data_IF_721214683713
#
_entry.id   IF_721214683713
#
_cell.length_a   1.000
_cell.length_b   1.000
_cell.length_c   1.000
_cell.angle_alpha   90.00
_cell.angle_beta   90.00
_cell.angle_gamma   90.00
#
_symmetry.space_group_name_H-M   'P 1'
#
loop_
_entity.id
_entity.type
_entity.pdbx_description
1 polymer ?
#
# COMPACT_ATOMS: atom_id res chain seq x y z
N UNK A 1 5.76 -14.40 17.51
CA UNK A 1 5.13 -13.70 15.90
C UNK A 1 4.96 -14.82 14.86
N UNK A 2 3.73 -14.77 14.16
CA UNK A 2 3.70 -15.60 12.96
C UNK A 2 2.78 -14.72 11.97
N UNK A 3 2.84 -15.05 11.00
CA UNK A 3 2.27 -14.48 9.63
C UNK A 3 0.73 -14.38 9.94
N UNK A 4 0.29 -13.26 9.59
CA UNK A 4 -0.97 -12.62 9.75
C UNK A 4 -2.12 -12.85 8.13
N UNK A 5 -1.65 -12.22 7.19
CA UNK A 5 -1.46 -12.16 6.29
C UNK A 5 0.06 -12.83 5.12
N UNK A 6 -0.38 -13.79 3.93
CA UNK A 6 0.56 -14.26 2.75
C UNK A 6 0.09 -13.87 1.68
N UNK A 7 0.80 -13.31 0.80
CA UNK A 7 0.36 -12.45 -0.80
C UNK A 7 -0.56 -11.76 -0.71
N UNK A 8 -1.48 -10.87 0.28
CA UNK A 8 -2.27 -10.36 0.48
C UNK A 8 -3.58 -11.00 0.69
N UNK A 9 -3.48 -12.29 1.17
CA UNK A 9 -4.72 -13.04 1.94
C UNK A 9 -4.16 -13.33 3.25
N UNK A 10 -5.61 -13.65 4.15
CA UNK A 10 -5.02 -13.98 5.60
C UNK A 10 -4.77 -15.71 5.28
N UNK A 11 -3.98 -15.89 5.91
CA UNK A 11 -3.57 -17.02 6.47
C UNK A 11 -4.41 -18.31 6.19
N UNK A 12 -5.35 -18.19 6.86
CA UNK A 12 -7.14 -18.65 6.80
C UNK A 12 -7.71 -18.79 5.44
N UNK A 13 -7.60 -17.93 4.67
CA UNK A 13 -7.87 -17.88 3.28
C UNK A 13 -7.68 -19.21 2.50
N UNK A 14 -8.40 -19.92 2.44
CA UNK A 14 -8.25 -21.28 1.37
C UNK A 14 -8.61 -21.23 -0.41
N UNK A 15 -9.55 -19.91 -0.46
CA UNK A 15 -9.61 -19.80 -1.60
C UNK A 15 -9.18 -19.85 -2.94
N UNK A 16 -9.41 -20.25 -4.49
CA UNK A 16 -8.12 -20.32 -5.49
C UNK A 16 -7.82 -19.30 -5.58
N UNK A 17 -8.10 -18.32 -5.91
CA UNK A 17 -7.16 -17.23 -5.95
C UNK A 17 -5.63 -17.14 -5.00
N UNK A 18 -6.37 -17.25 -3.35
CA UNK A 18 -4.96 -17.29 -2.41
C UNK A 18 -4.45 -18.41 -2.90
N UNK A 19 -4.46 -19.20 -3.07
CA UNK A 19 -3.75 -20.03 -3.63
C UNK A 19 -2.61 -20.25 -4.67
N UNK A 20 -3.35 -19.28 -5.54
CA UNK A 20 -3.01 -19.12 -7.12
C UNK A 20 -2.08 -17.71 -6.84
N UNK A 21 -2.14 -17.00 -5.88
CA UNK A 21 -0.95 -15.69 -5.66
C UNK A 21 -0.36 -16.44 -5.06
N UNK A 22 0.08 -17.27 -3.89
CA UNK A 22 0.98 -18.00 -3.25
C UNK A 22 1.54 -18.74 -4.36
N UNK A 23 1.19 -19.89 -4.88
CA UNK A 23 2.12 -20.52 -5.78
C UNK A 23 2.74 -19.56 -6.57
N UNK A 24 2.27 -18.50 -7.15
CA UNK A 24 2.94 -17.68 -8.73
C UNK A 24 4.04 -16.28 -7.49
N UNK A 25 3.63 -16.36 -6.25
CA UNK A 25 4.24 -15.25 -5.44
C UNK A 25 3.26 -13.93 -5.78
N UNK A 26 2.83 -13.74 -5.95
CA UNK A 26 1.69 -12.94 -6.59
C UNK A 26 1.12 -11.81 -5.47
N UNK A 27 1.18 -10.04 -5.70
CA UNK A 27 0.75 -8.88 -4.28
C UNK A 27 -0.31 -8.45 -5.39
N UNK A 28 -1.49 -8.44 -4.79
CA UNK A 28 -2.73 -8.06 -5.57
C UNK A 28 -2.53 -6.48 -5.45
N UNK A 29 -1.82 -5.69 -4.48
CA UNK A 29 -1.77 -4.83 -4.47
C UNK A 29 -0.27 -3.83 -5.45
N UNK A 30 0.19 -4.57 -5.80
CA UNK A 30 0.76 -4.46 -6.51
C UNK A 30 0.60 -4.45 -7.96
N UNK A 31 -0.47 -5.42 -8.07
CA UNK A 31 -0.67 -6.31 -9.57
C UNK A 31 0.60 -6.62 -9.97
N UNK A 32 1.57 -7.61 -9.32
CA UNK A 32 2.60 -7.97 -9.63
C UNK A 32 3.20 -8.72 -8.81
N UNK A 33 4.72 -9.85 -8.96
CA UNK A 33 5.30 -10.10 -8.06
C UNK A 33 5.77 -9.60 -6.97
N UNK A 34 5.38 -10.28 -6.00
CA UNK A 34 6.03 -9.41 -4.36
C UNK A 34 7.62 -9.24 -4.55
N UNK A 35 7.89 -8.18 -4.19
CA UNK A 35 9.48 -7.61 -4.33
C UNK A 35 9.91 -7.90 -3.07
N UNK A 36 9.29 -8.67 -2.15
CA UNK A 36 9.65 -8.80 -0.34
C UNK A 36 10.55 -9.69 -0.63
N UNK A 37 12.04 -9.49 -0.78
CA UNK A 37 12.99 -10.64 -0.71
C UNK A 37 13.64 -10.71 0.65
N UNK A 38 13.99 -11.91 1.33
CA UNK A 38 14.69 -11.96 2.17
C UNK A 38 15.78 -12.08 1.69
N UNK A 39 17.14 -12.14 2.63
CA UNK A 39 18.50 -12.19 2.52
C UNK A 39 18.68 -13.98 2.15
N UNK A 40 18.06 -14.78 2.90
CA UNK A 40 18.25 -16.49 3.10
C UNK A 40 17.34 -16.97 2.59
N UNK A 41 16.29 -16.69 1.43
CA UNK A 41 15.35 -17.70 1.03
C UNK A 41 15.29 -17.35 -0.44
N UNK A 42 15.53 -18.05 -1.32
CA UNK A 42 15.06 -17.85 -2.74
C UNK A 42 13.83 -17.37 -3.69
N UNK A 43 12.99 -17.35 -2.93
CA UNK A 43 11.53 -17.00 -2.75
C UNK A 43 11.79 -15.89 -2.29
N UNK A 44 9.95 -14.85 -2.89
CA UNK A 44 9.52 -13.27 -1.85
C UNK A 44 8.71 -14.11 -0.80
N UNK A 45 9.27 -13.71 0.20
CA UNK A 45 8.63 -13.84 1.68
C UNK A 45 7.12 -14.11 1.95
N UNK A 46 6.66 -12.98 0.96
CA UNK A 46 5.38 -12.50 1.07
C UNK A 46 4.24 -12.24 2.08
N UNK A 47 5.01 -12.24 3.33
CA UNK A 47 4.08 -11.41 4.45
C UNK A 47 3.97 -10.65 4.48
N UNK A 48 2.74 -9.61 4.23
CA UNK A 48 2.15 -8.45 4.63
C UNK A 48 1.38 -8.16 5.58
N UNK A 49 1.35 -8.39 6.98
CA UNK A 49 0.87 -8.21 8.28
C UNK A 49 1.27 -9.44 9.15
N UNK A 50 1.32 -9.30 9.98
CA UNK A 50 2.24 -10.43 11.07
C UNK A 50 0.94 -10.30 13.00
N UNK A 51 1.00 -11.38 13.17
CA UNK A 51 0.04 -11.33 14.56
C UNK A 51 1.26 -11.12 16.00
N UNK A 52 0.78 -9.96 16.42
CA UNK A 52 1.79 -9.26 17.36
C UNK A 52 1.37 -9.00 18.99
N UNK A 53 1.11 -9.59 20.05
CA UNK A 53 0.38 -9.42 20.99
C UNK A 53 -1.51 -9.66 20.90
N UNK A 54 -1.95 -8.27 20.88
CA UNK A 54 -3.38 -7.76 20.46
C UNK A 54 -3.63 -7.22 19.36
N UNK A 55 -2.48 -7.19 18.76
CA UNK A 55 -2.69 -6.63 17.11
C UNK A 55 -2.04 -6.92 16.29
N UNK A 56 -2.47 -6.38 14.64
CA UNK A 56 -2.14 -7.36 13.72
C UNK A 56 -0.89 -5.51 12.88
N UNK A 57 -0.16 -5.69 12.78
CA UNK A 57 0.84 -4.47 12.25
C UNK A 57 1.20 -4.54 10.94
N UNK A 58 0.62 -4.01 10.00
CA UNK A 58 1.68 -4.07 8.38
C UNK A 58 2.79 -4.04 8.68
N UNK A 59 3.45 -4.85 7.94
CA UNK A 59 5.16 -5.01 7.52
C UNK A 59 5.52 -4.71 6.31
N UNK A 60 4.62 -4.57 5.60
CA UNK A 60 4.61 -4.16 4.12
C UNK A 60 3.89 -3.02 3.63
N UNK A 61 5.28 -2.23 3.13
CA UNK A 61 4.32 -0.88 2.20
C UNK A 61 3.21 -1.03 1.30
N UNK A 62 3.62 -2.16 0.41
CA UNK A 62 2.64 -2.05 -0.17
C UNK A 62 1.00 -2.44 -0.22
N UNK A 63 0.79 -2.97 1.38
CA UNK A 63 0.05 -3.28 1.77
C UNK A 63 -0.85 -2.09 2.24
N UNK A 64 -0.51 -0.63 2.26
CA UNK A 64 -1.04 0.65 2.27
C UNK A 64 -1.69 1.26 1.10
N UNK A 65 -1.09 0.66 0.16
CA UNK A 65 -1.98 0.59 -1.38
C UNK A 65 -3.35 0.03 -1.33
N UNK A 66 -3.75 -0.68 -0.56
CA UNK A 66 -5.04 -1.63 -0.52
C UNK A 66 -6.25 -0.05 -0.49
N UNK A 67 -6.81 -0.57 -1.72
CA UNK A 67 -8.09 0.63 -2.61
C UNK A 67 -7.77 2.08 -1.90
N UNK A 68 -6.21 2.64 -2.21
CA UNK A 68 -6.11 4.10 -1.42
C UNK A 68 -6.49 4.24 -0.17
N UNK A 69 -7.19 3.27 0.77
CA UNK A 69 -7.75 3.55 2.13
C UNK A 69 -6.96 4.43 3.11
N UNK A 70 -5.73 4.61 3.08
CA UNK A 70 -4.23 5.63 3.78
C UNK A 70 -5.13 6.98 2.90
N UNK A 71 -4.62 6.70 2.27
CA UNK A 71 -4.70 8.07 1.03
C UNK A 71 -5.87 8.77 1.43
N UNK A 72 -7.06 7.95 1.43
CA UNK A 72 -8.52 8.77 1.40
C UNK A 72 -8.62 9.15 3.07
N UNK A 73 -8.34 8.78 3.91
CA UNK A 73 -8.11 9.01 5.40
C UNK A 73 -7.06 9.97 5.91
N UNK A 74 -6.46 10.23 5.58
CA UNK A 74 -5.18 11.32 5.08
C UNK A 74 -6.04 12.52 4.41
N UNK A 75 -6.36 12.48 3.28
CA UNK A 75 -7.30 13.57 2.55
C UNK A 75 -8.45 13.99 3.23
N UNK A 76 -9.56 13.21 4.13
CA UNK A 76 -10.36 13.87 4.76
C UNK A 76 -9.83 14.36 6.08
N UNK A 77 -8.52 14.07 6.30
CA UNK A 77 -8.14 14.70 7.78
C UNK A 77 -7.77 15.70 7.75
N UNK A 78 -6.52 15.89 6.11
CA UNK A 78 -5.81 17.27 5.89
C UNK A 78 -6.82 18.50 5.11
N UNK A 79 -7.49 17.90 4.30
CA UNK A 79 -8.78 18.64 2.94
C UNK A 79 -9.54 18.16 3.94
N UNK A 80 -10.69 17.65 4.67
CA UNK A 80 -12.19 17.63 4.74
C UNK A 80 -12.85 16.68 3.67
N UNK A 81 -12.16 16.49 2.80
CA UNK A 81 -12.59 15.78 1.65
C UNK A 81 -11.25 15.10 0.60
N UNK A 82 -11.86 14.01 -0.26
CA UNK A 82 -11.37 13.57 -1.15
C UNK A 82 -11.71 13.99 -2.51
N UNK A 83 -12.21 15.63 -2.76
CA UNK A 83 -12.80 15.75 -4.49
C UNK A 83 -11.88 16.40 -4.89
N UNK A 84 -11.10 16.60 -5.57
CA UNK A 84 -10.10 17.23 -6.89
C UNK A 84 -9.07 17.17 -5.87
N UNK A 85 -8.42 15.55 -5.07
CA UNK A 85 -7.08 15.13 -4.88
C UNK A 85 -6.43 14.87 -5.16
N UNK A 86 -4.95 14.76 -5.63
CA UNK A 86 -4.06 13.81 -6.57
C UNK A 86 -3.25 13.41 -5.96
N UNK A 87 -3.21 12.39 -6.08
CA UNK A 87 -2.05 11.60 -5.57
C UNK A 87 -0.75 11.27 -6.64
N UNK A 88 0.36 11.61 -6.20
CA UNK A 88 1.57 11.36 -7.01
C UNK A 88 2.36 10.18 -6.46
N UNK A 89 2.84 9.09 -6.76
CA UNK A 89 3.85 8.57 -6.37
C UNK A 89 5.63 8.89 -6.34
N UNK A 90 6.32 8.62 -5.49
CA UNK A 90 7.73 8.58 -5.50
C UNK A 90 7.93 10.10 -5.87
N UNK A 91 7.84 11.50 -5.50
CA UNK A 91 7.77 12.32 -5.83
C UNK A 91 9.87 12.66 -5.23
N UNK A 92 10.41 12.59 -6.09
CA UNK A 92 12.01 13.53 -6.11
C UNK A 92 11.82 15.32 -5.73
N UNK A 93 12.47 15.54 -4.70
CA UNK A 93 12.90 16.61 -4.42
C UNK A 93 14.53 17.11 -4.17
N UNK A 94 15.26 17.43 -5.00
CA UNK A 94 16.59 17.95 -5.42
C UNK A 94 16.95 18.49 -4.00
N UNK A 95 17.87 17.96 -3.51
CA UNK A 95 18.55 18.28 -2.12
C UNK A 95 17.81 18.01 -0.70
N UNK A 96 16.64 17.74 -1.02
CA UNK A 96 15.63 17.30 0.36
C UNK A 96 15.57 15.64 0.21
N UNK A 97 15.45 14.82 -0.83
CA UNK A 97 15.20 13.30 -0.73
C UNK A 97 13.74 13.02 -1.68
N UNK A 98 12.96 11.57 -1.38
CA UNK A 98 12.26 11.28 -2.14
C UNK A 98 10.79 11.03 -0.91
N UNK A 99 9.67 11.75 -1.74
CA UNK A 99 8.39 11.33 -0.71
C UNK A 99 8.08 9.87 -1.19
N UNK A 100 7.83 8.56 -0.52
CA UNK A 100 6.98 7.61 -1.16
C UNK A 100 5.59 8.36 -2.13
N UNK A 101 4.87 9.38 -1.28
CA UNK A 101 3.68 9.80 -1.69
C UNK A 101 3.29 10.67 -1.65
N UNK A 102 2.99 12.24 -2.57
CA UNK A 102 2.44 13.41 -2.13
C UNK A 102 0.89 12.92 -2.89
N UNK A 103 0.33 13.94 -1.25
CA UNK A 103 -1.26 14.52 -2.14
C UNK A 103 -1.29 15.87 -2.32
N UNK A 104 -2.52 16.32 -3.41
CA UNK A 104 -2.23 17.56 -3.61
C UNK A 104 -3.92 18.18 -4.04
N UNK A 105 -4.26 18.76 -3.15
CA UNK A 105 -5.57 19.53 -3.29
C UNK A 105 -5.51 20.83 -4.22
N UNK A 106 -5.91 20.43 -5.68
CA UNK A 106 -6.90 21.13 -6.75
C UNK A 106 -7.46 21.86 -6.56
N UNK A 107 -7.59 23.32 -7.36
CA UNK A 107 -8.45 24.11 -7.47
C UNK A 107 -9.19 23.80 -9.20
N UNK A 108 -10.53 23.90 -9.02
CA UNK A 108 -11.04 23.92 -10.75
C UNK A 108 -10.31 24.99 -11.32
N UNK A 109 -10.34 24.57 -12.81
CA UNK A 109 -9.59 25.66 -13.53
C UNK A 109 -10.71 26.82 -13.34
N UNK A 110 -10.71 27.77 -13.41
CA UNK A 110 -11.08 29.24 -13.40
C UNK A 110 -10.26 30.28 -13.63
N UNK A 111 -11.09 31.05 -14.35
CA UNK A 111 -10.60 32.77 -14.47
C UNK A 111 -10.90 33.81 -13.72
N UNK A 112 -11.38 33.13 -12.56
CA UNK A 112 -11.85 34.25 -11.68
C UNK A 112 -10.12 34.45 -11.37
N UNK A 113 -9.97 35.74 -10.79
CA UNK A 113 -8.88 36.08 -9.75
C UNK A 113 -9.37 36.83 -8.72
N UNK A 114 -8.94 36.23 -7.83
CA UNK A 114 -9.60 36.86 -6.53
C UNK A 114 -8.64 37.22 -5.99
#
# INVERSE_FOLDING_TARGET
MNPNEIFTFPVENKSAEAKKAIKNFYCKFREAKCDKQSRTIKYPMGVCSVNHSKTKPIICPHRFLENNIVFQDASKEVFGTTNNVLLFSEVNLSNVGSFDFVLVKHKPISSKID
#
